data_IF_742078539824
#
_entry.id   IF_742078539824
#
_cell.length_a   1.000
_cell.length_b   1.000
_cell.length_c   1.000
_cell.angle_alpha   90.00
_cell.angle_beta   90.00
_cell.angle_gamma   90.00
#
_symmetry.space_group_name_H-M   'P 1'
#
loop_
_entity.id
_entity.type
_entity.pdbx_description
1 polymer ?
#
# COMPACT_ATOMS: atom_id res chain seq x y z
N UNK A 1 -15.39 4.67 8.90
CA UNK A 1 -13.69 4.95 8.86
C UNK A 1 -12.44 4.39 8.89
N UNK A 2 -11.93 4.36 8.31
CA UNK A 2 -10.23 3.76 8.08
C UNK A 2 -9.45 4.00 9.45
N UNK A 3 -9.33 2.62 9.61
CA UNK A 3 -8.06 2.73 10.74
C UNK A 3 -6.87 3.41 10.93
N UNK A 4 -6.44 3.76 10.01
CA UNK A 4 -5.41 4.67 9.18
C UNK A 4 -4.85 4.70 7.69
N UNK A 5 -4.38 5.47 7.46
CA UNK A 5 -3.86 5.94 5.58
C UNK A 5 -2.36 4.97 5.87
N UNK A 6 -1.79 4.12 4.82
CA UNK A 6 -0.69 3.59 4.40
C UNK A 6 -0.30 3.57 3.26
N UNK A 7 0.61 3.95 3.05
CA UNK A 7 1.68 3.80 2.28
C UNK A 7 2.34 2.72 1.71
N UNK A 8 2.59 1.83 0.55
CA UNK A 8 3.19 0.57 0.39
C UNK A 8 3.98 0.70 -0.83
N UNK A 9 5.34 0.72 -0.74
CA UNK A 9 6.64 1.10 -1.28
C UNK A 9 7.14 -0.16 -1.64
N UNK A 10 6.89 -1.29 -3.00
CA UNK A 10 6.85 -2.69 -3.19
C UNK A 10 7.13 -2.41 -4.55
N UNK A 11 8.36 -2.85 -5.06
CA UNK A 11 8.50 -2.89 -6.17
C UNK A 11 8.18 -4.29 -7.28
N UNK A 12 7.73 -5.15 -6.50
CA UNK A 12 7.10 -6.35 -6.70
C UNK A 12 5.24 -6.42 -6.82
N UNK A 13 4.89 -6.91 -7.94
CA UNK A 13 3.18 -6.33 -8.15
C UNK A 13 2.38 -7.50 -7.36
N UNK A 14 3.27 -8.86 -7.52
CA UNK A 14 2.72 -10.06 -6.76
C UNK A 14 2.34 -9.16 -4.99
N UNK A 15 3.53 -9.29 -4.65
CA UNK A 15 4.27 -9.02 -3.07
C UNK A 15 3.00 -7.42 -2.75
N UNK A 16 3.06 -6.59 -3.56
CA UNK A 16 1.86 -5.60 -3.25
C UNK A 16 0.64 -5.71 -3.23
N UNK A 17 0.23 -6.44 -4.07
CA UNK A 17 -1.28 -6.75 -4.17
C UNK A 17 -1.89 -7.88 -2.92
N UNK A 18 -0.57 -8.51 -2.44
CA UNK A 18 -0.68 -9.78 -1.51
C UNK A 18 -1.14 -8.56 -0.09
N UNK A 19 0.08 -7.35 -0.06
CA UNK A 19 0.19 -6.43 1.22
C UNK A 19 -1.04 -5.56 0.65
N UNK A 20 -1.45 -4.90 -0.04
CA UNK A 20 -2.72 -4.05 -0.59
C UNK A 20 -3.73 -5.15 0.49
N UNK A 21 -4.11 -6.49 -0.05
CA UNK A 21 -5.13 -7.14 0.20
C UNK A 21 -5.36 -7.21 1.35
N UNK A 22 -4.01 -7.73 2.51
CA UNK A 22 -3.94 -7.62 3.62
C UNK A 22 -4.48 -6.67 4.82
N UNK A 23 -3.76 -5.64 4.39
CA UNK A 23 -3.98 -4.18 4.41
C UNK A 23 -5.56 -3.53 4.38
N UNK A 24 -6.15 -3.80 3.45
CA UNK A 24 -7.45 -3.83 3.13
C UNK A 24 -8.23 -4.55 3.85
N UNK A 25 -8.28 -5.80 4.15
CA UNK A 25 -9.02 -6.26 4.96
C UNK A 25 -8.92 -5.84 6.37
N UNK A 26 -8.44 -5.70 6.28
CA UNK A 26 -8.33 -4.80 8.22
C UNK A 26 -8.85 -3.82 8.29
N UNK A 27 -8.92 -3.19 7.09
CA UNK A 27 -9.76 -1.85 7.57
C UNK A 27 -8.72 -0.59 7.57
N UNK A 28 -7.66 -0.73 6.37
CA UNK A 28 -6.69 0.33 6.24
C UNK A 28 -6.99 0.93 4.92
N UNK A 29 -6.78 2.16 4.57
CA UNK A 29 -6.35 3.02 3.97
C UNK A 29 -5.17 2.86 2.92
N UNK A 30 -4.96 2.35 1.62
CA UNK A 30 -4.20 1.85 0.83
C UNK A 30 -3.83 2.88 -0.19
N UNK A 31 -2.50 3.44 -0.20
CA UNK A 31 -1.99 3.71 -1.39
C UNK A 31 -0.52 3.10 -1.56
N UNK A 32 -0.52 2.61 -3.49
CA UNK A 32 0.38 1.96 -3.53
C UNK A 32 1.34 2.38 -4.51
N UNK A 33 2.78 2.51 -4.38
CA UNK A 33 3.81 2.85 -5.12
C UNK A 33 4.30 1.60 -5.39
N UNK A 34 5.22 1.66 -6.56
CA UNK A 34 6.05 0.83 -7.90
C UNK A 34 7.06 0.91 -7.25
N UNK A 35 7.65 2.23 -6.68
CA UNK A 35 9.23 2.72 -6.72
C UNK A 35 8.96 3.43 -5.39
N UNK A 36 10.44 4.15 -5.03
CA UNK A 36 10.67 5.06 -3.93
C UNK A 36 10.40 6.60 -4.48
N UNK A 37 10.27 7.16 -5.84
CA UNK A 37 10.20 8.38 -6.07
C UNK A 37 8.32 8.32 -5.83
N UNK A 38 7.79 7.39 -6.61
CA UNK A 38 6.31 7.53 -5.87
C UNK A 38 5.87 7.12 -4.80
N UNK A 39 6.63 6.59 -4.08
CA UNK A 39 6.49 6.37 -2.36
C UNK A 39 6.39 8.11 -1.62
N UNK A 40 7.16 8.81 -2.14
CA UNK A 40 8.01 10.04 -1.59
C UNK A 40 6.82 10.88 -2.08
N UNK A 41 5.73 11.08 -3.12
CA UNK A 41 4.88 11.77 -3.88
C UNK A 41 3.47 11.38 -3.04
N UNK A 42 3.49 10.19 -2.30
CA UNK A 42 2.26 9.54 -1.77
C UNK A 42 1.19 10.29 -0.69
#
# INVERSE_FOLDING_TARGET
MPRARIVIAEDSLVMRAIVRQHLEDHGYEVIEADDGNAALEA
#
